data_IF_565388540388
#
_entry.id   IF_565388540388
#
_cell.length_a   1.000
_cell.length_b   1.000
_cell.length_c   1.000
_cell.angle_alpha   90.00
_cell.angle_beta   90.00
_cell.angle_gamma   90.00
#
_symmetry.space_group_name_H-M   'P 1'
#
loop_
_entity.id
_entity.type
_entity.pdbx_description
1 polymer ?
#
# COMPACT_ATOMS: atom_id res chain seq x y z
N UNK A 1 -6.20 5.97 -10.32
CA UNK A 1 -5.64 6.66 -9.08
C UNK A 1 -4.70 7.78 -8.91
N UNK A 2 -4.18 8.58 -8.03
CA UNK A 2 -2.86 8.96 -8.02
C UNK A 2 -2.65 8.78 -6.68
N UNK A 3 -1.04 8.25 -5.55
CA UNK A 3 -0.69 8.43 -4.63
C UNK A 3 -0.22 9.28 -4.54
N UNK A 4 -0.35 10.53 -3.44
CA UNK A 4 0.95 11.16 -3.26
C UNK A 4 1.76 10.66 -1.78
N UNK A 5 2.97 11.13 -2.10
CA UNK A 5 3.74 10.51 -0.68
C UNK A 5 4.24 12.22 -0.12
N UNK A 6 4.35 12.43 0.98
CA UNK A 6 4.48 13.37 1.19
C UNK A 6 5.24 13.32 2.45
N UNK A 7 7.00 14.21 2.33
CA UNK A 7 7.57 13.91 3.62
C UNK A 7 7.11 15.27 4.62
N UNK A 8 7.18 14.58 5.64
CA UNK A 8 6.29 15.60 6.65
C UNK A 8 7.36 16.01 7.94
N UNK A 9 8.90 15.13 7.83
CA UNK A 9 9.67 14.89 8.74
C UNK A 9 10.39 16.89 9.62
N UNK A 10 9.88 17.62 8.81
CA UNK A 10 10.70 19.28 8.59
C UNK A 10 9.58 20.59 8.15
N UNK A 11 8.35 19.57 8.60
CA UNK A 11 7.04 20.40 8.43
C UNK A 11 6.65 21.13 9.64
N UNK A 12 6.66 22.60 9.19
CA UNK A 12 6.15 23.77 10.53
C UNK A 12 5.35 24.77 9.89
N UNK A 13 4.85 25.52 10.38
CA UNK A 13 3.70 26.39 10.14
C UNK A 13 4.88 27.19 9.37
N UNK A 14 5.60 27.41 9.06
CA UNK A 14 6.72 28.27 7.64
C UNK A 14 7.00 27.52 6.98
N UNK A 15 7.40 26.55 6.83
CA UNK A 15 7.90 25.41 5.97
C UNK A 15 6.48 23.88 5.57
N UNK A 16 5.86 24.28 5.25
CA UNK A 16 4.47 22.82 4.89
C UNK A 16 5.46 21.47 4.24
N UNK A 17 4.59 20.39 4.41
CA UNK A 17 4.99 19.22 3.98
C UNK A 17 5.22 19.36 2.44
N UNK A 18 6.49 18.75 2.15
CA UNK A 18 7.06 18.74 0.69
C UNK A 18 6.69 17.81 0.12
N UNK A 19 6.11 17.83 -0.99
CA UNK A 19 5.55 16.28 -2.37
C UNK A 19 7.52 15.89 -2.53
N UNK A 20 7.29 14.38 -1.99
CA UNK A 20 8.17 13.87 -2.62
C UNK A 20 8.67 13.24 -3.71
N UNK A 21 6.97 12.50 -4.10
CA UNK A 21 6.83 12.15 -5.25
C UNK A 21 5.42 11.76 -5.27
N UNK A 22 4.68 11.42 -6.78
CA UNK A 22 3.83 10.42 -6.98
C UNK A 22 3.40 9.56 -7.79
N UNK A 23 2.74 8.47 -7.54
CA UNK A 23 2.58 7.11 -7.99
C UNK A 23 1.55 7.31 -8.34
N UNK A 24 1.16 7.02 -10.18
CA UNK A 24 -0.14 6.98 -11.11
C UNK A 24 -0.23 5.60 -11.24
N UNK A 25 -1.80 5.12 -10.86
CA UNK A 25 -2.28 3.37 -10.85
C UNK A 25 -3.17 4.09 -11.85
N UNK A 26 -3.36 2.74 -12.57
CA UNK A 26 -4.57 2.57 -13.38
C UNK A 26 -5.93 2.18 -12.46
N UNK A 27 -5.62 1.93 -11.22
CA UNK A 27 -7.05 1.29 -10.89
C UNK A 27 -7.11 2.24 -10.01
N UNK A 28 -8.63 1.97 -9.61
CA UNK A 28 -9.22 2.56 -8.50
C UNK A 28 -8.62 2.40 -7.17
N UNK A 29 -8.40 3.66 -6.29
CA UNK A 29 -7.41 3.45 -5.04
C UNK A 29 -8.36 3.66 -3.87
N UNK A 30 -8.68 2.14 -2.57
CA UNK A 30 -9.65 2.49 -1.78
C UNK A 30 -9.00 2.70 -0.44
N UNK A 31 -8.25 2.47 -0.38
CA UNK A 31 -7.42 1.87 1.44
C UNK A 31 -5.71 2.29 0.65
N UNK A 32 -4.74 2.86 1.60
CA UNK A 32 -3.21 2.74 1.19
C UNK A 32 -2.90 2.57 2.98
N UNK A 33 -2.40 1.81 3.42
CA UNK A 33 -1.47 1.60 4.38
C UNK A 33 -0.03 1.19 4.13
N UNK A 34 0.60 1.70 5.38
CA UNK A 34 2.44 1.72 5.23
C UNK A 34 2.63 0.41 5.75
N UNK A 35 3.67 -0.23 5.38
CA UNK A 35 4.22 -1.58 6.50
C UNK A 35 4.04 -1.16 7.80
N UNK A 36 3.80 -2.01 8.59
CA UNK A 36 3.92 -1.67 10.04
C UNK A 36 4.99 -2.27 10.42
N UNK A 37 6.13 -3.02 9.70
CA UNK A 37 7.06 -3.48 10.28
C UNK A 37 8.24 -2.68 10.77
N UNK A 38 8.94 -2.89 11.37
CA UNK A 38 10.12 -2.20 12.46
C UNK A 38 11.53 -2.33 11.59
N UNK A 39 11.61 -3.17 10.58
CA UNK A 39 12.55 -3.48 9.60
C UNK A 39 12.33 -3.18 8.23
N UNK A 40 13.77 -3.49 7.73
CA UNK A 40 14.16 -2.92 6.32
C UNK A 40 13.26 -2.26 5.64
N UNK A 41 12.42 -3.37 5.51
CA UNK A 41 10.30 -2.97 4.77
C UNK A 41 9.28 -2.02 5.37
N UNK A 42 9.94 -1.25 6.11
CA UNK A 42 9.49 -0.36 6.77
C UNK A 42 8.71 0.82 5.42
N UNK A 43 9.49 1.29 4.64
CA UNK A 43 9.42 1.42 3.38
C UNK A 43 8.39 1.01 2.49
N UNK A 44 7.50 0.07 2.80
CA UNK A 44 6.34 -0.55 1.69
C UNK A 44 5.33 0.05 2.11
N UNK A 45 4.16 0.13 0.85
CA UNK A 45 3.28 0.82 0.77
C UNK A 45 2.28 -0.18 0.65
N UNK A 46 1.27 -0.94 0.73
CA UNK A 46 0.21 -1.65 0.33
C UNK A 46 -0.98 -0.22 0.07
N UNK A 47 -1.61 -0.91 -0.94
CA UNK A 47 -2.44 -0.55 -1.68
C UNK A 47 -3.65 -1.32 -2.37
N UNK A 48 -4.77 -0.94 -1.68
CA UNK A 48 -5.87 -1.52 -2.63
C UNK A 48 -6.60 -1.57 -3.51
N UNK A 49 -6.48 -2.05 -4.27
CA UNK A 49 -7.17 -1.76 -5.36
C UNK A 49 -8.21 -2.48 -5.72
N UNK A 50 -9.72 -2.89 -6.70
CA UNK A 50 -11.14 -3.22 -6.62
C UNK A 50 -10.49 -5.14 -5.99
N UNK A 51 -9.67 -5.71 -7.09
CA UNK A 51 -9.65 -6.98 -6.86
C UNK A 51 -8.52 -7.42 -5.91
N UNK A 52 -7.42 -6.53 -5.99
CA UNK A 52 -6.43 -6.97 -5.82
C UNK A 52 -5.34 -5.44 -4.59
N UNK A 53 -4.65 -6.21 -3.86
CA UNK A 53 -3.76 -5.63 -3.47
C UNK A 53 -2.17 -5.19 -3.87
N UNK A 54 -1.75 -4.52 -4.66
CA UNK A 54 -0.56 -3.81 -4.79
C UNK A 54 0.45 -3.62 -3.64
N UNK A 55 1.86 -3.71 -3.29
CA UNK A 55 3.06 -3.57 -2.85
C UNK A 55 3.77 -2.71 -3.21
N UNK A 56 4.14 -1.30 -2.94
CA UNK A 56 4.71 -0.52 -3.50
C UNK A 56 5.85 -0.19 -2.62
N UNK A 57 7.21 -0.49 -3.25
CA UNK A 57 8.50 -0.06 -2.45
C UNK A 57 8.97 1.51 -2.80
N UNK A 58 9.04 2.21 -1.57
CA UNK A 58 8.68 3.97 -2.04
C UNK A 58 10.07 4.39 -1.32
N UNK A 59 11.08 3.56 -1.71
CA UNK A 59 13.07 4.10 -1.20
C UNK A 59 13.20 4.50 -2.66
N UNK A 60 12.35 4.37 -4.06
CA UNK A 60 13.05 5.07 -5.18
C UNK A 60 11.92 5.75 -5.63
N UNK A 61 12.47 7.35 -6.07
CA UNK A 61 11.85 8.14 -6.76
C UNK A 61 10.28 7.53 -7.56
N UNK A 62 10.40 6.82 -8.15
CA UNK A 62 9.56 6.03 -8.79
C UNK A 62 8.73 4.87 -8.32
N UNK A 63 8.64 4.93 -6.95
CA UNK A 63 8.07 4.15 -6.53
C UNK A 63 7.39 3.09 -7.20
N UNK A 64 7.62 1.38 -7.48
CA UNK A 64 7.34 0.25 -8.30
C UNK A 64 6.74 -0.53 -7.36
N UNK A 65 5.90 -1.24 -8.14
CA UNK A 65 5.28 -2.67 -7.58
C UNK A 65 6.46 -4.00 -7.60
N UNK A 66 6.43 -4.45 -6.53
CA UNK A 66 7.31 -4.91 -5.81
C UNK A 66 6.59 -6.56 -5.97
N UNK A 67 4.81 -6.71 -5.76
CA UNK A 67 3.85 -7.38 -5.52
C UNK A 67 2.91 -7.45 -5.42
N UNK A 68 2.16 -8.40 -5.94
CA UNK A 68 0.36 -8.37 -6.37
C UNK A 68 -0.61 -9.22 -6.62
N UNK A 69 -1.45 -9.27 -5.30
CA UNK A 69 -2.36 -10.21 -5.42
C UNK A 69 -3.66 -10.44 -6.17
N UNK A 70 -3.07 -9.62 -7.77
CA UNK A 70 -3.93 -10.13 -8.88
C UNK A 70 -4.55 -11.21 -9.05
N UNK A 71 -5.99 -11.19 -9.49
CA UNK A 71 -6.98 -12.62 -9.96
C UNK A 71 -6.80 -13.61 -8.73
N UNK A 72 -6.70 -13.25 -7.32
CA UNK A 72 -6.76 -13.71 -5.96
C UNK A 72 -7.85 -14.37 -5.42
N UNK A 73 -8.78 -12.51 -5.36
CA UNK A 73 -9.84 -12.50 -5.32
C UNK A 73 -10.73 -12.47 -6.08
N UNK A 74 -12.04 -13.08 -6.36
CA UNK A 74 -12.72 -13.39 -7.47
C UNK A 74 -13.78 -11.66 -7.53
N UNK A 75 -13.82 -11.49 -6.18
CA UNK A 75 -15.00 -10.58 -6.12
C UNK A 75 -13.72 -8.92 -5.35
N UNK A 76 -14.49 -8.06 -5.18
CA UNK A 76 -14.19 -6.50 -4.12
C UNK A 76 -13.71 -6.75 -2.81
N UNK A 77 -12.26 -6.46 -3.00
CA UNK A 77 -11.49 -6.08 -1.45
C UNK A 77 -12.17 -5.25 -0.90
N UNK A 78 -12.43 -5.62 0.23
CA UNK A 78 -13.42 -4.49 1.43
C UNK A 78 -12.64 -3.91 2.61
N UNK A 79 -11.50 -4.85 3.30
CA UNK A 79 -10.12 -4.64 3.95
C UNK A 79 -9.43 -5.14 4.01
N UNK A 80 -8.17 -4.90 4.36
CA UNK A 80 -6.67 -4.99 4.55
C UNK A 80 -6.21 -4.82 5.27
N UNK A 81 -4.94 -5.40 6.13
CA UNK A 81 -4.12 -5.11 7.24
C UNK A 81 -2.86 -5.89 7.27
N UNK A 82 -1.73 -5.23 7.70
CA UNK A 82 -0.27 -5.85 7.88
C UNK A 82 -0.01 -6.55 8.89
N UNK A 83 0.20 -7.85 8.67
CA UNK A 83 0.83 -8.37 9.94
C UNK A 83 1.91 -8.05 10.48
N UNK A 84 1.96 -7.64 11.54
CA UNK A 84 2.86 -6.76 11.79
C UNK A 84 4.82 -7.68 12.21
N UNK A 85 4.53 -8.99 12.32
CA UNK A 85 5.09 -10.33 12.34
C UNK A 85 6.05 -11.03 11.26
N UNK A 86 5.07 -10.90 10.45
CA UNK A 86 5.62 -11.99 9.34
C UNK A 86 5.36 -11.28 8.13
N UNK A 87 5.56 -9.83 7.79
CA UNK A 87 5.71 -9.31 6.13
C UNK A 87 4.58 -9.50 5.47
N UNK A 88 3.43 -10.11 5.92
CA UNK A 88 2.42 -10.42 4.89
C UNK A 88 1.40 -9.41 5.15
N UNK A 89 -0.06 -9.41 4.26
CA UNK A 89 -1.16 -8.97 4.45
C UNK A 89 -2.23 -10.26 4.74
N UNK A 90 -3.24 -9.39 5.43
CA UNK A 90 -4.32 -10.16 5.34
C UNK A 90 -5.78 -9.23 4.58
N UNK A 91 -6.20 -9.49 3.26
CA UNK A 91 -7.95 -9.16 2.57
C UNK A 91 -8.20 -9.72 3.12
N UNK A 92 -10.02 -8.66 3.35
CA UNK A 92 -11.49 -9.05 3.39
C UNK A 92 -11.77 -8.86 1.81
N UNK A 93 -12.74 -9.45 1.66
CA UNK A 93 -13.43 -9.52 0.03
C UNK A 93 -15.07 -10.41 0.35
N UNK A 94 -15.74 -9.47 -0.53
CA UNK A 94 -17.12 -9.91 -0.68
C UNK A 94 -17.16 -11.21 -1.31
N UNK A 95 -16.20 -12.15 -2.09
CA UNK A 95 -16.17 -13.33 -2.43
C UNK A 95 -15.67 -14.29 -1.03
N UNK A 96 -16.88 -13.78 0.01
CA UNK A 96 -16.36 -14.64 1.41
C UNK A 96 -15.36 -15.32 1.73
N UNK A 97 -14.59 -15.10 1.22
CA UNK A 97 -12.70 -15.36 1.32
C UNK A 97 -11.86 -14.37 2.08
N UNK A 98 -11.26 -14.84 3.26
CA UNK A 98 -10.18 -13.79 3.75
C UNK A 98 -8.95 -14.84 3.37
N UNK A 99 -8.20 -13.85 2.91
CA UNK A 99 -6.59 -13.98 1.92
C UNK A 99 -5.54 -13.75 3.28
N UNK A 100 -4.36 -14.77 2.88
CA UNK A 100 -2.87 -14.03 3.69
C UNK A 100 -2.06 -14.36 2.25
N UNK A 101 -1.24 -13.11 2.47
CA UNK A 101 -0.53 -13.22 1.05
C UNK A 101 1.20 -12.66 1.39
N UNK A 102 2.31 -13.47 1.48
CA UNK A 102 3.28 -13.13 2.00
C UNK A 102 4.26 -12.20 0.97
N UNK A 103 4.54 -11.18 1.32
CA UNK A 103 5.42 -10.11 0.69
C UNK A 103 6.82 -10.08 0.28
#
# INVERSE_FOLDING_TARGET
>A
GQIQVWDTRQCSLKNPASLKFTVSTPFSIRRIQWSSAKTENSDQLAVQCDRSVRIYDIRRADAYVISSTDLEHTQRIIGMDWIKQSQSIVTLSTDQSIRIFST
#
